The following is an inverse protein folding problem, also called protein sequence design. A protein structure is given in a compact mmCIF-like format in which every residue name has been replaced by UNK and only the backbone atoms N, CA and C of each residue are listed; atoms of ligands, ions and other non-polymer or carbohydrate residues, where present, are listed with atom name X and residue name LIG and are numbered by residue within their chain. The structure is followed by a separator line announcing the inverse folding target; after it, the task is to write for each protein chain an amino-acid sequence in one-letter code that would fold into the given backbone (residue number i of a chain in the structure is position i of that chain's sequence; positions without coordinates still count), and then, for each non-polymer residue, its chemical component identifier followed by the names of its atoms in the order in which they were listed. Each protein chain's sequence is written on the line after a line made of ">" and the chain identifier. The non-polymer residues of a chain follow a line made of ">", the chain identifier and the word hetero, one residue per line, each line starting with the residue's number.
data_IF_745171962763
#
_entry.id   IF_745171962763
#
_cell.length_a   1.000
_cell.length_b   1.000
_cell.length_c   1.000
_cell.angle_alpha   90.00
_cell.angle_beta   90.00
_cell.angle_gamma   90.00
#
_symmetry.space_group_name_H-M   'P 1'
#
loop_
_entity.id
_entity.type
_entity.pdbx_description
1 polymer ?
#
# COMPACT_ATOMS: atom_id res chain seq x y z
N UNK A 1 -29.52 -5.83 -18.85
CA UNK A 1 -28.82 -4.55 -17.99
C UNK A 1 -27.24 -4.72 -18.25
N UNK A 2 -26.50 -3.12 -18.74
CA UNK A 2 -25.21 -3.24 -18.96
C UNK A 2 -24.67 -2.84 -17.11
N UNK A 3 -24.09 -3.67 -16.33
CA UNK A 3 -23.82 -3.28 -14.85
C UNK A 3 -22.78 -2.05 -15.69
N UNK A 4 -23.11 -0.81 -15.15
CA UNK A 4 -21.88 -0.16 -15.64
C UNK A 4 -21.05 -0.13 -14.36
N UNK A 5 -20.20 -1.41 -14.07
CA UNK A 5 -19.63 -1.24 -13.04
C UNK A 5 -18.28 0.01 -13.19
N UNK A 6 -18.24 0.33 -11.82
CA UNK A 6 -17.35 1.78 -11.82
C UNK A 6 -16.06 1.42 -11.48
N UNK A 7 -14.90 2.07 -11.67
CA UNK A 7 -13.35 1.55 -11.63
C UNK A 7 -12.93 3.01 -11.37
N UNK A 8 -12.15 2.81 -10.32
CA UNK A 8 -11.47 4.02 -9.68
C UNK A 8 -9.82 3.33 -9.86
N UNK A 9 -9.04 4.65 -10.40
CA UNK A 9 -7.81 4.09 -10.65
C UNK A 9 -6.84 4.56 -9.77
N UNK A 10 -5.77 4.29 -8.95
CA UNK A 10 -5.15 4.76 -7.95
C UNK A 10 -3.75 4.68 -8.20
N UNK A 11 -2.98 5.56 -8.15
CA UNK A 11 -1.58 4.76 -8.00
C UNK A 11 -1.06 5.66 -6.77
N UNK A 12 -0.59 4.90 -6.25
CA UNK A 12 0.48 5.10 -4.87
C UNK A 12 1.56 4.80 -5.13
N UNK A 13 2.29 5.83 -5.00
CA UNK A 13 3.77 6.07 -4.81
C UNK A 13 4.43 5.89 -3.21
N UNK A 14 5.56 4.34 -2.87
CA UNK A 14 6.08 5.45 -1.34
C UNK A 14 7.62 4.88 -1.96
N UNK A 15 8.08 5.96 -1.79
CA UNK A 15 9.39 6.05 -1.16
C UNK A 15 9.97 6.43 0.02
N UNK A 16 11.04 5.01 0.05
CA UNK A 16 11.67 5.29 1.56
C UNK A 16 13.52 5.49 1.44
N UNK A 17 13.85 6.62 2.25
CA UNK A 17 15.23 6.71 2.03
C UNK A 17 15.53 6.16 3.36
N UNK A 18 16.75 6.15 3.43
CA UNK A 18 17.33 5.82 4.75
C UNK A 18 18.67 6.78 5.47
N UNK A 19 18.28 7.08 6.21
CA UNK A 19 19.68 7.79 7.16
C UNK A 19 20.38 6.62 8.28
N UNK A 20 21.39 7.16 8.97
CA UNK A 20 21.93 6.46 9.80
C UNK A 20 21.42 5.64 10.94
N UNK A 21 20.59 6.50 11.36
CA UNK A 21 19.25 5.68 12.11
C UNK A 21 17.70 5.86 11.82
N UNK A 22 17.26 6.00 10.66
CA UNK A 22 16.00 6.47 10.92
C UNK A 22 15.50 6.29 9.20
N UNK A 23 14.78 5.87 8.97
CA UNK A 23 13.74 5.69 7.55
C UNK A 23 12.78 7.05 7.40
N UNK A 24 12.88 7.66 6.41
CA UNK A 24 11.71 8.85 5.85
C UNK A 24 11.29 8.16 4.76
N UNK A 25 9.67 8.65 4.96
CA UNK A 25 8.66 7.79 4.10
C UNK A 25 8.11 9.39 3.71
N UNK A 26 8.50 9.25 2.21
CA UNK A 26 7.11 9.87 1.03
C UNK A 26 5.95 9.15 0.20
N UNK A 27 5.24 9.42 0.82
CA UNK A 27 3.99 8.72 0.44
C UNK A 27 2.95 9.50 -0.58
N UNK A 28 2.92 9.30 -1.45
CA UNK A 28 1.38 10.49 -2.33
C UNK A 28 0.87 9.21 -3.00
N UNK A 29 -0.86 9.47 -2.98
CA UNK A 29 -1.37 9.13 -4.22
C UNK A 29 -2.62 9.86 -5.19
N UNK A 30 -2.12 9.43 -6.47
CA UNK A 30 -2.11 9.79 -7.48
C UNK A 30 -3.51 9.41 -8.27
N UNK A 31 -4.74 9.64 -8.26
CA UNK A 31 -6.20 9.26 -8.91
C UNK A 31 -6.53 9.92 -10.38
N UNK A 32 -6.50 8.09 -10.76
CA UNK A 32 -6.89 8.77 -12.58
C UNK A 32 -7.87 9.05 -13.01
N UNK A 33 -8.83 9.12 -12.03
CA UNK A 33 -10.22 9.80 -11.92
C UNK A 33 -10.77 10.33 -10.80
N UNK A 34 -11.96 10.92 -10.59
CA UNK A 34 -12.18 11.46 -9.31
C UNK A 34 -12.92 10.52 -8.38
N UNK A 35 -12.04 10.03 -7.13
CA UNK A 35 -12.29 8.95 -6.37
C UNK A 35 -13.63 9.61 -5.60
N UNK A 36 -14.40 8.62 -5.22
CA UNK A 36 -15.25 8.78 -4.09
C UNK A 36 -15.22 8.22 -3.25
N UNK A 37 -15.98 8.47 -2.02
CA UNK A 37 -15.66 8.44 -0.60
C UNK A 37 -14.86 7.11 0.04
N UNK A 38 -15.22 6.06 -0.07
CA UNK A 38 -14.81 4.84 0.16
C UNK A 38 -13.43 4.76 -0.46
N UNK A 39 -12.97 5.19 -1.69
CA UNK A 39 -11.91 4.77 -2.30
C UNK A 39 -10.48 6.24 -1.44
N UNK A 40 -11.56 7.39 -1.14
CA UNK A 40 -10.41 7.96 -0.66
C UNK A 40 -10.43 7.59 1.25
N UNK A 41 -10.80 7.16 1.58
CA UNK A 41 -10.87 6.23 2.81
C UNK A 41 -10.13 5.41 2.94
N UNK A 42 -9.84 4.20 1.96
CA UNK A 42 -9.17 3.08 1.57
C UNK A 42 -7.81 4.03 1.50
N UNK A 43 -7.56 4.87 0.89
CA UNK A 43 -6.42 5.35 0.39
C UNK A 43 -5.72 6.09 1.67
N UNK A 44 -6.43 7.20 2.63
CA UNK A 44 -6.21 7.88 3.58
C UNK A 44 -5.58 6.57 4.39
N UNK A 45 -6.09 5.54 4.44
CA UNK A 45 -5.71 4.47 5.35
C UNK A 45 -4.33 3.53 4.96
N UNK A 46 -4.46 3.54 3.79
CA UNK A 46 -3.35 2.90 3.22
C UNK A 46 -2.06 4.37 3.39
N UNK A 47 -2.10 5.10 3.15
CA UNK A 47 -1.18 6.26 3.43
C UNK A 47 -0.59 6.46 4.50
N UNK A 48 -1.13 5.69 5.96
CA UNK A 48 -0.74 5.92 7.27
C UNK A 48 -0.46 4.19 7.57
N UNK A 49 -1.07 3.36 6.93
CA UNK A 49 -1.08 2.13 7.59
C UNK A 49 0.72 1.47 7.20
N UNK A 50 0.74 1.72 5.86
CA UNK A 50 1.74 0.93 4.67
C UNK A 50 2.67 1.55 5.35
N UNK A 51 2.83 3.08 5.53
CA UNK A 51 4.77 3.42 6.32
C UNK A 51 4.90 2.88 7.42
N UNK A 52 4.30 2.52 8.58
CA UNK A 52 4.03 2.20 9.72
C UNK A 52 4.24 0.50 9.66
N UNK A 53 3.23 -0.42 9.09
CA UNK A 53 4.36 -1.75 8.62
C UNK A 53 5.48 -1.84 7.94
N UNK A 54 6.02 -1.14 7.25
CA UNK A 54 6.76 -1.34 6.70
C UNK A 54 7.95 -1.09 7.67
N UNK A 55 7.83 0.36 8.20
CA UNK A 55 8.67 0.53 9.32
C UNK A 55 9.01 -0.46 10.31
N UNK A 56 7.64 -1.04 11.21
CA UNK A 56 7.56 -2.04 12.11
C UNK A 56 8.87 -3.28 11.49
N UNK A 57 8.48 -3.21 9.95
CA UNK A 57 9.23 -5.07 9.72
C UNK A 57 10.46 -4.77 8.95
N UNK A 58 10.96 -3.29 9.15
CA UNK A 58 11.99 -3.05 8.23
C UNK A 58 13.36 -3.68 8.53
N UNK A 59 13.41 -4.48 9.65
CA UNK A 59 14.92 -5.45 9.84
C UNK A 59 14.23 -6.73 8.99
N UNK A 60 13.25 -7.39 9.15
CA UNK A 60 13.12 -8.52 8.37
C UNK A 60 13.01 -8.18 6.75
N UNK A 61 12.85 -7.50 6.09
CA UNK A 61 12.71 -6.84 5.13
C UNK A 61 14.42 -6.53 4.63
N UNK A 62 14.89 -6.43 5.17
CA UNK A 62 16.42 -6.25 5.01
C UNK A 62 17.67 -7.24 5.05
N UNK A 63 16.85 -8.35 5.84
CA UNK A 63 17.51 -8.88 5.93
C UNK A 63 17.32 -10.44 4.86
N UNK A 64 15.85 -10.28 4.06
CA UNK A 64 15.50 -10.82 2.96
C UNK A 64 16.16 -10.56 1.16
N UNK A 65 15.59 -9.13 1.57
CA UNK A 65 16.62 -8.22 0.67
C UNK A 65 17.31 -6.76 1.19
N UNK A 66 18.85 -7.72 1.06
CA UNK A 66 19.46 -6.48 1.89
C UNK A 66 19.85 -5.51 0.70
N UNK A 67 19.66 -5.14 -0.46
CA UNK A 67 19.46 -3.64 -1.49
C UNK A 67 18.91 -3.14 -0.45
N UNK A 68 18.01 -2.98 -0.04
CA UNK A 68 16.87 -2.17 0.40
C UNK A 68 17.85 -1.19 1.81
N UNK A 69 18.58 -1.59 2.00
CA UNK A 69 19.34 -0.61 2.80
C UNK A 69 20.16 1.21 3.05
N UNK A 70 19.62 1.21 1.22
CA UNK A 70 19.90 2.29 0.76
C UNK A 70 18.75 3.22 0.51
N UNK A 71 17.61 2.45 0.71
CA UNK A 71 16.07 2.95 0.71
C UNK A 71 15.72 2.25 -0.87
N UNK A 72 14.23 2.60 -0.79
CA UNK A 72 13.73 2.12 -2.55
C UNK A 72 12.45 2.58 -2.82
N UNK A 73 11.94 2.54 -3.69
CA UNK A 73 10.94 3.74 -4.53
C UNK A 73 10.06 2.29 -5.23
N UNK A 74 9.01 2.40 -5.05
CA UNK A 74 7.83 1.80 -5.72
C UNK A 74 6.34 2.29 -5.83
N UNK A 75 5.84 2.18 -7.20
CA UNK A 75 4.79 2.61 -7.73
C UNK A 75 3.52 1.41 -7.55
N UNK A 76 2.69 1.42 -6.92
CA UNK A 76 1.94 0.63 -6.59
C UNK A 76 0.48 0.69 -7.42
N UNK A 77 -0.51 0.31 -7.97
CA UNK A 77 -1.76 0.66 -9.12
C UNK A 77 -2.52 0.08 -8.11
N UNK A 78 -3.31 0.41 -8.02
CA UNK A 78 -4.67 -0.31 -7.34
C UNK A 78 -6.42 0.33 -8.38
N UNK A 79 -6.85 -0.70 -8.35
CA UNK A 79 -8.33 -0.75 -9.42
C UNK A 79 -9.32 -0.97 -7.96
N UNK A 80 -10.32 -0.17 -7.86
CA UNK A 80 -10.81 -0.51 -7.04
C UNK A 80 -12.21 0.11 -8.14
N UNK A 81 -12.93 -1.66 -8.28
CA UNK A 81 -14.19 -1.98 -8.75
C UNK A 81 -15.32 -2.02 -7.62
N UNK A 82 -16.20 -1.03 -8.51
CA UNK A 82 -17.52 -1.43 -7.47
C UNK A 82 -18.43 -2.06 -8.21
N UNK A 83 -18.67 -3.86 -7.93
CA UNK A 83 -19.03 -4.44 -8.21
C UNK A 83 -20.82 -4.18 -7.78
N UNK A 84 -21.41 -3.63 -6.46
CA UNK A 84 -22.45 -3.40 -5.87
C UNK A 84 -22.73 -2.15 -5.42
N UNK A 85 -23.86 -1.28 -5.34
CA UNK A 85 -23.42 -0.28 -4.58
C UNK A 85 -22.72 -0.39 -2.80
N UNK A 86 -22.75 -1.44 -2.46
CA UNK A 86 -21.97 -2.28 -0.96
C UNK A 86 -20.45 -2.92 -1.15
N UNK A 87 -20.19 -3.89 -2.48
CA UNK A 87 -19.03 -4.55 -2.63
C UNK A 87 -18.23 -4.24 -3.23
N UNK A 88 -17.31 -4.09 -3.34
CA UNK A 88 -15.87 -3.67 -3.66
C UNK A 88 -14.78 -4.51 -3.57
N UNK A 89 -14.66 -4.34 -5.33
CA UNK A 89 -13.18 -5.91 -5.33
C UNK A 89 -12.02 -4.35 -5.69
N UNK A 90 -11.27 -5.07 -5.48
CA UNK A 90 -9.64 -4.41 -5.35
C UNK A 90 -8.66 -4.96 -6.11
N UNK A 91 -8.30 -4.55 -7.17
CA UNK A 91 -7.15 -5.36 -7.81
C UNK A 91 -5.82 -5.07 -7.26
N UNK A 92 -4.75 -5.06 -7.45
CA UNK A 92 -3.01 -4.55 -7.37
C UNK A 92 -2.00 -5.18 -7.53
N UNK A 93 -1.44 -4.34 -8.31
CA UNK A 93 -0.76 -4.52 -9.10
C UNK A 93 0.94 -3.40 -8.76
N UNK A 94 2.37 -3.88 -8.62
CA UNK A 94 3.51 -3.01 -8.62
C UNK A 94 4.13 -3.36 -9.88
N UNK A 95 4.77 -1.33 -10.25
CA UNK A 95 5.56 -1.51 -11.32
C UNK A 95 6.73 -2.59 -11.53
N UNK A 96 7.49 -2.26 -10.23
CA UNK A 96 8.45 -3.29 -10.18
C UNK A 96 8.25 -4.40 -9.59
N UNK A 97 8.19 -5.57 -10.33
CA UNK A 97 7.53 -7.11 -9.36
C UNK A 97 8.92 -7.87 -8.62
N UNK A 98 9.77 -7.24 -7.86
CA UNK A 98 10.74 -7.37 -7.27
C UNK A 98 10.27 -8.05 -5.72
N UNK A 99 10.90 -8.40 -4.63
CA UNK A 99 10.70 -8.83 -3.90
C UNK A 99 9.91 -7.82 -3.00
N UNK A 100 10.38 -6.78 -3.03
CA UNK A 100 9.79 -5.42 -1.86
C UNK A 100 8.58 -5.33 -2.84
N UNK A 101 8.40 -4.93 -3.79
CA UNK A 101 6.58 -4.23 -4.55
C UNK A 101 5.76 -5.81 -4.34
N UNK A 102 6.11 -7.05 -4.41
CA UNK A 102 5.16 -8.13 -3.75
C UNK A 102 4.59 -8.04 -2.51
N UNK A 103 5.94 -7.67 -1.58
CA UNK A 103 5.44 -8.04 0.01
C UNK A 103 4.61 -6.45 -0.01
N UNK A 104 5.14 -5.66 -1.22
CA UNK A 104 4.16 -4.20 -0.77
C UNK A 104 2.55 -4.40 -1.05
N UNK A 105 2.49 -5.14 -1.63
CA UNK A 105 0.83 -5.15 -2.53
C UNK A 105 0.40 -6.72 -1.66
N UNK A 106 1.19 -7.57 -1.26
CA UNK A 106 0.04 -8.27 -0.42
C UNK A 106 -0.01 -7.46 1.18
N UNK A 107 1.05 -6.71 1.62
CA UNK A 107 0.65 -5.48 3.00
C UNK A 107 -0.88 -4.78 2.52
N UNK A 108 -0.62 -4.17 1.48
CA UNK A 108 -1.51 -3.23 0.52
C UNK A 108 -3.12 -4.33 1.18
N UNK A 109 -3.17 -5.43 0.47
CA UNK A 109 -4.42 -6.23 0.25
C UNK A 109 -4.61 -6.31 1.74
N UNK A 110 -3.81 -6.45 2.94
CA UNK A 110 -4.26 -6.85 4.33
C UNK A 110 -4.79 -5.69 5.04
N UNK A 111 -4.20 -4.61 4.17
CA UNK A 111 -4.57 -3.37 5.08
C UNK A 111 -6.46 -2.63 4.28
N UNK A 112 -6.92 -3.43 3.61
CA UNK A 112 -7.82 -2.98 2.71
C UNK A 112 -8.73 -3.81 3.29
N UNK A 113 -8.91 -5.39 3.84
CA UNK A 113 -9.65 -6.50 4.15
C UNK A 113 -8.98 -5.88 6.12
N UNK A 114 -8.50 -5.07 6.69
CA UNK A 114 -8.31 -4.36 7.96
C UNK A 114 -7.91 -5.99 9.10
N UNK A 115 -6.97 -6.26 8.18
CA UNK A 115 -6.12 -7.61 8.57
C UNK A 115 -5.36 -6.91 10.44
N UNK A 116 -6.16 -7.76 11.51
CA UNK A 116 -5.53 -6.79 13.02
C UNK A 116 -4.19 -7.31 13.07
N UNK A 117 -3.58 -8.55 11.90
CA UNK A 117 -2.14 -8.83 12.09
C UNK A 117 -1.21 -7.51 11.67
N UNK A 118 -1.79 -6.58 10.84
CA UNK A 118 -1.06 -5.49 10.53
C UNK A 118 -1.02 -4.34 11.35
N UNK A 119 -1.89 -4.05 12.96
CA UNK A 119 -2.13 -3.53 13.86
C UNK A 119 -1.07 -4.07 15.06
N UNK A 120 -0.85 -5.61 15.34
CA UNK A 120 0.11 -5.96 15.62
C UNK A 120 1.20 -5.83 15.56
N UNK A 121 1.21 -6.17 14.35
CA UNK A 121 2.98 -5.78 13.88
C UNK A 121 3.44 -4.35 14.45
N UNK A 122 2.25 -3.15 14.22
CA UNK A 122 2.73 -1.76 14.51
C UNK A 122 2.84 -1.96 15.86
N UNK A 123 2.17 -2.43 16.22
CA UNK A 123 2.00 -1.97 17.90
C UNK A 123 3.54 -2.92 18.64
N UNK A 124 3.69 -3.69 18.08
CA UNK A 124 5.13 -4.37 18.32
C UNK A 124 6.60 -3.43 18.38
N UNK A 125 6.69 -2.70 17.39
CA UNK A 125 7.58 -1.99 16.81
C UNK A 125 7.65 -0.27 17.59
N UNK A 126 6.32 0.22 18.28
CA UNK A 126 6.65 0.96 19.41
C UNK A 126 6.86 0.64 20.49
#
# INVERSE_FOLDING_TARGET
>A
MANNTKHYLVTLEINVATTEDDLTFNVSAAYRNHPNNYVKDMMNLMMFKLPAVVRAGWLALERIEPSIKSGFSHKLHFDFQQCTDDEWEVSAETEINDIIGRTLIDLSKRIFVEDPKIDELIALAD
#
